data_IF_606028326143
#
_entry.id   IF_606028326143
#
_cell.length_a   1.000
_cell.length_b   1.000
_cell.length_c   1.000
_cell.angle_alpha   90.00
_cell.angle_beta   90.00
_cell.angle_gamma   90.00
#
_symmetry.space_group_name_H-M   'P 1'
#
loop_
_entity.id
_entity.type
_entity.pdbx_description
1 polymer ?
#
# COMPACT_ATOMS: atom_id res chain seq x y z
N UNK A 1 -8.54 0.28 17.98
CA UNK A 1 -8.00 1.14 15.97
C UNK A 1 -8.00 0.60 14.84
N UNK A 2 -7.18 -0.34 14.87
CA UNK A 2 -7.09 -1.16 13.56
C UNK A 2 -8.58 -1.93 12.81
N UNK A 3 -9.07 -2.06 13.64
CA UNK A 3 -10.64 -2.39 13.07
C UNK A 3 -11.61 -1.36 12.27
N UNK A 4 -11.01 -0.38 13.31
CA UNK A 4 -12.20 0.77 12.55
C UNK A 4 -11.58 1.61 10.94
N UNK A 5 -9.71 1.12 10.91
CA UNK A 5 -9.34 1.82 9.52
C UNK A 5 -9.31 0.66 8.97
N UNK A 6 -9.23 -0.35 8.57
CA UNK A 6 -9.29 -1.83 8.00
C UNK A 6 -9.90 -3.41 8.35
N UNK A 7 -10.82 -3.41 8.12
CA UNK A 7 -11.73 -4.37 8.66
C UNK A 7 -11.17 -4.93 8.46
N UNK A 8 -10.68 -5.48 7.27
CA UNK A 8 -10.00 -7.09 6.74
C UNK A 8 -8.41 -7.33 7.88
N UNK A 9 -8.38 -6.19 8.65
CA UNK A 9 -6.98 -6.65 9.09
C UNK A 9 -7.32 -6.94 10.56
N UNK A 10 -6.13 -8.10 11.01
CA UNK A 10 -6.30 -8.48 12.26
C UNK A 10 -5.37 -7.97 12.70
N UNK A 11 -5.66 -7.07 13.90
CA UNK A 11 -4.72 -6.52 15.13
C UNK A 11 -2.92 -7.23 15.57
N UNK A 12 -1.98 -6.63 14.81
CA UNK A 12 -0.73 -7.04 15.14
C UNK A 12 -0.18 -6.40 16.69
N UNK A 13 0.71 -6.96 17.49
CA UNK A 13 1.62 -6.31 18.65
C UNK A 13 1.45 -4.23 18.28
N UNK A 14 1.04 -3.99 19.51
CA UNK A 14 0.94 -2.07 18.92
C UNK A 14 2.52 -1.56 18.69
N UNK A 15 3.51 -2.35 19.36
CA UNK A 15 5.01 -2.29 19.34
C UNK A 15 5.51 -2.23 17.43
N UNK A 16 5.04 -2.80 16.90
CA UNK A 16 5.55 -3.15 15.34
C UNK A 16 4.74 -2.29 14.90
N UNK A 17 4.10 -1.14 15.18
CA UNK A 17 3.44 0.14 14.20
C UNK A 17 4.27 1.16 14.65
N UNK A 18 4.64 1.76 13.57
CA UNK A 18 5.63 2.87 13.49
C UNK A 18 4.92 3.72 13.04
N UNK A 19 4.41 5.33 13.52
CA UNK A 19 3.56 6.18 12.93
C UNK A 19 4.50 7.17 11.98
N UNK A 20 4.01 7.90 10.62
CA UNK A 20 4.69 8.25 9.85
C UNK A 20 3.39 9.53 8.88
N UNK A 21 4.11 10.54 8.49
CA UNK A 21 3.29 11.68 8.07
C UNK A 21 2.68 11.06 6.68
N UNK A 22 1.89 10.19 6.33
CA UNK A 22 1.41 9.52 5.36
C UNK A 22 2.02 8.38 4.63
N UNK A 23 1.56 7.56 3.64
CA UNK A 23 2.19 6.65 3.24
C UNK A 23 3.11 6.79 2.36
N UNK A 24 3.44 7.91 1.81
CA UNK A 24 4.30 8.30 0.92
C UNK A 24 5.76 8.32 1.76
N UNK A 25 5.24 9.03 2.88
CA UNK A 25 6.81 8.79 4.54
C UNK A 25 6.80 7.30 4.38
N UNK A 26 5.95 6.52 4.43
CA UNK A 26 5.99 5.49 4.99
C UNK A 26 7.21 4.45 4.12
N UNK A 27 6.49 4.59 2.40
CA UNK A 27 7.26 4.07 1.92
C UNK A 27 8.80 4.55 1.63
N UNK A 28 9.09 5.90 1.70
CA UNK A 28 10.51 5.88 1.86
C UNK A 28 11.16 5.98 3.38
N UNK A 29 10.90 6.04 3.98
CA UNK A 29 11.36 5.43 5.42
C UNK A 29 12.10 3.64 5.63
N UNK A 30 10.61 3.08 4.76
CA UNK A 30 10.83 1.64 4.94
C UNK A 30 12.07 1.23 3.84
N UNK A 31 11.98 1.53 2.64
CA UNK A 31 13.28 1.55 1.86
C UNK A 31 14.41 2.52 2.00
N UNK A 32 14.51 2.99 3.15
CA UNK A 32 15.85 3.70 3.23
C UNK A 32 16.49 2.54 4.94
N UNK A 33 15.12 2.02 4.97
CA UNK A 33 15.75 0.59 6.02
C UNK A 33 16.19 -0.19 5.56
N UNK A 34 15.48 -0.53 4.79
CA UNK A 34 16.08 -2.20 4.20
C UNK A 34 16.82 -2.15 2.93
N UNK A 35 17.29 -0.92 2.35
CA UNK A 35 17.89 -1.02 1.31
C UNK A 35 19.11 -0.20 0.84
N UNK A 36 20.19 -0.11 0.22
CA UNK A 36 21.15 0.46 -0.13
C UNK A 36 21.24 0.68 -1.80
N UNK A 37 21.56 2.11 -1.57
CA UNK A 37 22.20 2.60 -3.12
C UNK A 37 22.72 1.58 -3.71
N UNK A 38 22.13 1.21 -5.22
CA UNK A 38 21.99 0.61 -6.24
C UNK A 38 21.78 -1.28 -6.27
N UNK A 39 20.79 -1.30 -5.16
CA UNK A 39 19.87 -2.52 -4.89
C UNK A 39 18.57 -2.53 -5.36
N UNK A 40 17.97 -3.50 -6.18
CA UNK A 40 17.10 -3.69 -7.67
C UNK A 40 16.25 -4.32 -6.10
N UNK A 41 14.56 -3.31 -6.16
CA UNK A 41 13.40 -3.53 -5.86
C UNK A 41 12.30 -4.08 -7.27
N UNK A 42 11.45 -5.25 -6.96
CA UNK A 42 10.68 -5.27 -8.09
C UNK A 42 9.63 -4.46 -7.72
N UNK A 43 9.12 -4.31 -8.66
CA UNK A 43 7.72 -4.06 -8.44
C UNK A 43 6.68 -4.28 -9.77
N UNK A 44 5.17 -4.11 -9.39
CA UNK A 44 4.57 -4.00 -10.53
C UNK A 44 4.58 -3.42 -11.55
N UNK A 45 4.74 -3.86 -13.18
CA UNK A 45 5.21 -3.38 -14.31
C UNK A 45 4.55 -2.09 -14.03
N UNK A 46 3.54 -1.53 -14.13
CA UNK A 46 2.63 -0.53 -13.76
C UNK A 46 2.58 -0.08 -12.42
N UNK A 47 3.03 0.99 -11.79
CA UNK A 47 2.67 0.95 -10.09
C UNK A 47 3.06 2.97 -9.82
N UNK A 48 2.67 2.75 -8.71
CA UNK A 48 2.29 3.94 -8.60
C UNK A 48 3.34 5.35 -8.57
N UNK A 49 3.47 6.65 -9.31
CA UNK A 49 4.45 7.39 -9.59
C UNK A 49 5.12 7.84 -8.61
N UNK A 50 4.79 7.72 -7.13
CA UNK A 50 5.13 8.37 -6.25
C UNK A 50 6.20 7.30 -5.90
N UNK A 51 6.34 5.69 -5.31
CA UNK A 51 6.65 5.20 -5.58
C UNK A 51 8.01 4.98 -6.15
N UNK A 52 7.70 5.28 -7.81
CA UNK A 52 8.86 5.12 -8.36
C UNK A 52 9.38 6.38 -8.39
N UNK A 53 9.49 7.75 -7.74
CA UNK A 53 10.48 8.92 -7.75
C UNK A 53 11.05 8.11 -6.27
N UNK A 54 10.19 7.73 -5.41
CA UNK A 54 11.30 7.34 -4.21
C UNK A 54 12.70 6.45 -4.92
N UNK A 55 12.21 5.16 -5.34
CA UNK A 55 13.19 4.56 -5.95
C UNK A 55 14.45 5.10 -6.69
N UNK A 56 14.40 6.05 -7.66
CA UNK A 56 15.12 7.02 -8.22
C UNK A 56 15.95 7.59 -7.12
N UNK A 57 15.26 8.26 -6.49
CA UNK A 57 15.44 9.57 -5.40
C UNK A 57 16.94 8.86 -4.05
N UNK A 58 16.98 7.53 -3.86
CA UNK A 58 17.43 6.44 -3.08
C UNK A 58 18.43 6.03 -4.37
N UNK A 59 18.49 6.12 -5.29
CA UNK A 59 19.64 5.34 -6.30
C UNK A 59 19.17 4.12 -6.09
N UNK A 60 18.17 3.44 -6.12
CA UNK A 60 18.03 1.70 -6.50
C UNK A 60 16.77 1.60 -7.94
N UNK A 61 17.78 0.20 -8.37
CA UNK A 61 16.96 0.12 -9.36
C UNK A 61 15.66 -0.85 -9.45
N UNK A 62 14.86 -0.23 -10.17
CA UNK A 62 13.30 -0.57 -10.11
C UNK A 62 13.78 -1.84 -11.45
N UNK A 63 12.85 -3.27 -11.01
CA UNK A 63 12.72 -4.12 -11.76
C UNK A 63 10.81 -4.48 -12.50
N UNK A 64 10.54 -4.18 -13.61
CA UNK A 64 9.53 -4.31 -13.35
C UNK A 64 8.90 -6.03 -13.41
N UNK A 65 7.66 -6.30 -12.94
CA UNK A 65 7.07 -7.70 -12.93
C UNK A 65 5.93 -7.76 -13.77
N UNK A 66 5.65 -8.10 -14.40
CA UNK A 66 4.88 -8.70 -15.07
C UNK A 66 3.40 -8.99 -14.55
N UNK A 67 2.07 -8.17 -14.90
CA UNK A 67 0.89 -7.99 -14.34
C UNK A 67 -0.36 -8.90 -15.35
N UNK A 68 -1.36 -9.63 -14.57
CA UNK A 68 -2.14 -9.91 -15.48
C UNK A 68 -3.55 -9.03 -14.79
N UNK A 69 -4.83 -9.83 -15.58
CA UNK A 69 -6.21 -9.26 -14.98
C UNK A 69 -6.54 -8.81 -13.22
N UNK A 70 -5.53 -10.22 -12.50
CA UNK A 70 -5.54 -10.18 -11.15
C UNK A 70 -4.60 -9.42 -10.31
N UNK A 71 -3.34 -8.59 -11.43
CA UNK A 71 -2.33 -7.62 -11.23
C UNK A 71 -1.08 -8.75 -11.04
N UNK A 72 -0.14 -8.93 -10.61
CA UNK A 72 1.70 -9.30 -10.25
C UNK A 72 0.84 -10.85 -10.48
N UNK A 73 2.08 -11.02 -11.62
CA UNK A 73 1.63 -12.56 -11.44
C UNK A 73 3.35 -13.29 -11.13
N UNK A 74 2.83 -13.93 -9.65
CA UNK A 74 3.85 -15.05 -9.30
C UNK A 74 4.86 -15.41 -9.28
N UNK A 75 4.62 -16.22 -11.06
CA UNK A 75 5.78 -17.22 -11.34
C UNK A 75 6.84 -15.72 -12.77
N UNK A 76 6.35 -14.84 -12.90
CA UNK A 76 7.16 -13.49 -13.49
C UNK A 76 8.04 -13.13 -12.09
N UNK A 77 7.41 -12.83 -10.87
CA UNK A 77 8.16 -12.55 -9.57
C UNK A 77 9.10 -13.61 -9.14
N UNK A 78 9.01 -14.62 -9.28
CA UNK A 78 10.51 -15.87 -8.79
C UNK A 78 11.09 -15.41 -10.16
N UNK A 79 10.70 -15.54 -11.08
CA UNK A 79 11.89 -15.36 -12.67
C UNK A 79 12.89 -13.47 -12.19
N UNK A 80 11.70 -12.89 -12.06
CA UNK A 80 12.05 -11.47 -11.30
C UNK A 80 13.45 -12.03 -10.65
N UNK A 81 12.78 -12.59 -9.54
CA UNK A 81 13.38 -12.27 -8.09
C UNK A 81 15.35 -13.17 -8.11
N UNK A 82 15.35 -14.17 -8.61
CA UNK A 82 15.87 -15.27 -9.57
C UNK A 82 17.04 -14.65 -10.48
N UNK A 83 16.95 -13.73 -10.95
CA UNK A 83 17.66 -13.47 -12.24
C UNK A 83 18.29 -12.11 -11.70
N UNK A 84 17.54 -11.14 -11.17
CA UNK A 84 18.24 -10.25 -10.70
C UNK A 84 19.36 -10.42 -8.62
N UNK A 85 18.56 -11.29 -7.83
CA UNK A 85 18.89 -11.29 -6.87
C UNK A 85 17.96 -10.65 -6.03
N UNK A 86 17.50 -9.33 -6.44
CA UNK A 86 16.50 -8.67 -5.11
C UNK A 86 15.58 -9.63 -4.57
N UNK A 87 16.20 -8.49 -3.23
CA UNK A 87 15.23 -9.01 -1.64
C UNK A 87 14.39 -8.11 -1.54
N UNK A 88 13.92 -7.57 -2.41
CA UNK A 88 12.63 -6.43 -1.99
C UNK A 88 11.38 -6.39 -2.95
N UNK A 89 10.03 -6.41 -2.41
CA UNK A 89 9.14 -6.37 -3.51
C UNK A 89 8.14 -5.30 -3.09
N UNK A 90 7.85 -4.06 -3.78
CA UNK A 90 6.47 -3.25 -3.93
C UNK A 90 5.57 -3.71 -4.45
N UNK A 91 4.16 -4.03 -3.98
CA UNK A 91 3.11 -4.35 -4.30
C UNK A 91 1.66 -3.36 -3.77
N UNK A 92 1.04 -3.34 -4.72
CA UNK A 92 -0.68 -2.61 -3.96
C UNK A 92 -1.43 -3.55 -4.45
N UNK A 93 -1.79 -4.43 -3.97
CA UNK A 93 -2.73 -5.97 -3.53
C UNK A 93 -4.38 -5.48 -3.82
N UNK A 94 -4.51 -4.06 -3.47
CA UNK A 94 -5.73 -4.06 -3.22
C UNK A 94 -6.14 -2.59 -3.82
N UNK A 95 -6.88 -2.45 -4.86
CA UNK A 95 -7.39 -1.15 -5.60
C UNK A 95 -5.83 -0.50 -6.25
N UNK A 96 -5.10 -1.40 -7.06
CA UNK A 96 -3.75 -1.07 -7.56
C UNK A 96 -3.92 0.58 -8.53
N UNK A 97 -2.43 0.74 -7.93
CA UNK A 97 -2.45 2.16 -8.47
C UNK A 97 -1.44 1.82 -10.11
N UNK A 98 -1.60 1.93 -11.30
CA UNK A 98 -2.91 2.98 -11.42
C UNK A 98 -4.14 1.96 -11.97
N UNK A 99 -3.94 1.02 -12.18
CA UNK A 99 -5.05 -0.10 -13.06
C UNK A 99 -6.77 -0.65 -11.94
N UNK A 100 -6.57 -0.23 -11.12
CA UNK A 100 -7.76 -0.42 -10.06
C UNK A 100 -7.74 -1.57 -10.06
N UNK A 101 -7.04 -2.86 -10.12
CA UNK A 101 -7.46 -4.63 -9.12
C UNK A 101 -7.34 -4.61 -8.25
N UNK A 102 -8.04 -5.34 -7.92
CA UNK A 102 -7.75 -5.62 -6.59
C UNK A 102 -7.37 -7.42 -6.75
N UNK A 103 -6.37 -8.28 -5.96
CA UNK A 103 -6.03 -9.37 -6.25
C UNK A 103 -6.83 -10.21 -4.85
N UNK A 104 -7.19 -11.43 -5.85
CA UNK A 104 -8.08 -12.37 -5.26
C UNK A 104 -7.25 -12.96 -4.30
N UNK A 105 -7.70 -13.36 -3.24
CA UNK A 105 -7.44 -14.77 -2.16
C UNK A 105 -6.43 -15.68 -2.88
N UNK A 106 -6.39 -16.57 -3.53
CA UNK A 106 -5.04 -17.42 -4.00
C UNK A 106 -4.22 -16.53 -4.06
N UNK A 107 -4.38 -15.41 -5.00
CA UNK A 107 -3.43 -14.71 -5.88
C UNK A 107 -2.11 -14.38 -4.34
N UNK A 108 -2.80 -13.78 -3.61
CA UNK A 108 -2.29 -13.69 -1.94
C UNK A 108 -1.58 -14.81 -1.50
N UNK A 109 -2.32 -15.57 -1.41
CA UNK A 109 -1.43 -16.64 -0.98
C UNK A 109 -0.34 -17.04 -1.92
N UNK A 110 -0.56 -17.11 -2.53
CA UNK A 110 0.69 -17.67 -3.49
C UNK A 110 1.57 -16.61 -3.46
N UNK A 111 1.93 -15.00 -3.04
CA UNK A 111 2.28 -14.10 -3.23
C UNK A 111 3.18 -14.45 -1.94
N UNK A 112 2.37 -14.18 -0.66
CA UNK A 112 2.75 -15.35 0.33
C UNK A 112 3.81 -16.26 0.75
N UNK A 113 3.72 -17.23 -0.06
CA UNK A 113 4.21 -18.17 -0.46
C UNK A 113 5.53 -18.10 -1.15
N UNK A 114 5.62 -17.67 -2.13
CA UNK A 114 6.58 -17.32 -2.62
C UNK A 114 8.21 -15.85 -2.02
N UNK A 115 6.86 -15.33 -1.48
CA UNK A 115 7.78 -14.35 -0.42
C UNK A 115 8.53 -15.18 0.30
N UNK A 116 7.91 -15.93 1.14
CA UNK A 116 9.00 -16.77 2.02
C UNK A 116 9.72 -17.88 1.53
N UNK A 117 9.51 -18.36 0.31
CA UNK A 117 10.45 -19.09 -0.73
C UNK A 117 11.74 -18.54 -1.21
N UNK A 118 11.44 -17.22 -1.82
CA UNK A 118 12.64 -15.98 -1.90
C UNK A 118 13.56 -15.38 -1.32
N UNK A 119 13.06 -15.14 -0.11
CA UNK A 119 13.37 -14.78 0.92
C UNK A 119 13.23 -13.53 0.68
N UNK A 120 11.76 -12.88 0.19
CA UNK A 120 11.41 -11.62 -0.17
C UNK A 120 10.82 -10.61 1.27
N UNK A 121 10.97 -9.56 1.14
CA UNK A 121 10.46 -8.02 2.15
C UNK A 121 9.72 -7.95 1.16
N UNK A 122 8.62 -7.37 2.10
CA UNK A 122 7.26 -6.91 0.84
C UNK A 122 6.95 -5.84 0.95
N UNK A 123 6.64 -4.42 0.50
CA UNK A 123 5.92 -3.46 1.23
C UNK A 123 5.13 -3.33 0.44
N UNK A 124 3.92 -4.09 1.02
CA UNK A 124 2.52 -3.53 1.19
C UNK A 124 1.85 -2.26 0.65
N UNK A 125 1.17 -1.56 -0.30
CA UNK A 125 0.68 -0.26 -0.11
C UNK A 125 -0.64 -0.63 -0.22
N UNK A 126 -1.28 -0.52 1.02
CA UNK A 126 -3.02 -0.58 1.37
C UNK A 126 -3.65 0.32 2.08
N UNK A 127 -3.12 1.89 1.28
CA UNK A 127 -3.83 3.18 1.32
C UNK A 127 -5.35 3.11 0.96
N UNK A 128 -5.77 1.77 0.46
CA UNK A 128 -6.91 2.03 0.07
C UNK A 128 -8.14 0.72 1.00
N UNK A 129 -7.13 0.21 1.73
CA UNK A 129 -7.99 -1.16 2.27
C UNK A 129 -8.81 -0.35 3.92
N UNK A 130 -9.01 0.68 4.13
CA UNK A 130 -9.87 1.19 4.76
C UNK A 130 -11.30 1.68 4.07
N UNK A 131 -11.26 1.87 2.85
CA UNK A 131 -12.56 2.43 1.88
C UNK A 131 -12.72 1.20 1.32
N UNK A 132 -11.94 -0.13 1.46
CA UNK A 132 -12.90 -0.95 0.33
C UNK A 132 -13.06 -2.20 1.32
N UNK A 133 -14.19 -2.37 1.66
CA UNK A 133 -15.38 -3.55 2.01
C UNK A 133 -14.56 -4.72 2.01
N UNK A 134 -13.50 -5.61 1.29
CA UNK A 134 -13.17 -6.51 1.30
C UNK A 134 -13.14 -7.75 2.05
N UNK A 135 -13.86 -8.86 1.66
CA UNK A 135 -12.81 -10.01 2.30
C UNK A 135 -12.16 -10.71 2.47
N UNK A 136 -10.90 -10.27 1.54
CA UNK A 136 -9.89 -10.63 1.04
C UNK A 136 -8.92 -9.73 2.42
N UNK A 137 -8.60 -10.64 3.09
CA UNK A 137 -7.16 -10.04 4.22
C UNK A 137 -6.03 -9.75 3.49
N UNK A 138 -5.28 -8.80 4.07
CA UNK A 138 -4.09 -8.21 3.32
C UNK A 138 -2.98 -9.10 3.66
N UNK A 139 -2.08 -9.11 2.74
CA UNK A 139 -0.84 -9.88 2.41
C UNK A 139 0.11 -10.13 3.97
N UNK A 140 0.07 -9.07 4.82
CA UNK A 140 0.55 -9.22 5.95
C UNK A 140 -0.07 -10.51 6.64
N UNK A 141 -1.04 -10.60 6.48
CA UNK A 141 -2.25 -12.08 7.88
C UNK A 141 -1.54 -13.37 7.47
N UNK A 142 -0.97 -13.47 5.87
CA UNK A 142 -0.10 -14.58 5.98
C UNK A 142 1.56 -14.96 5.85
N UNK A 143 2.34 -13.48 5.82
CA UNK A 143 3.19 -13.70 6.30
C UNK A 143 3.71 -12.34 6.41
N UNK A 144 3.11 -12.50 8.45
CA UNK A 144 3.70 -11.17 9.08
C UNK A 144 5.38 -10.85 9.21
N UNK A 145 5.97 -11.87 8.93
CA UNK A 145 7.83 -12.08 9.49
C UNK A 145 8.20 -11.36 8.26
N UNK A 146 7.65 -11.10 6.58
CA UNK A 146 8.25 -10.49 5.62
C UNK A 146 7.78 -9.36 5.36
N UNK A 147 6.61 -8.74 5.73
CA UNK A 147 5.86 -7.35 5.13
C UNK A 147 5.69 -6.09 6.06
N UNK A 148 6.21 -5.68 5.30
CA UNK A 148 5.57 -3.75 5.64
C UNK A 148 4.87 -3.62 5.32
N UNK A 149 3.14 -3.53 5.98
CA UNK A 149 1.94 -3.18 5.76
C UNK A 149 2.18 -1.32 5.56
N UNK A 150 2.16 -0.41 4.75
CA UNK A 150 2.00 0.79 4.46
C UNK A 150 0.18 1.15 4.48
N UNK A 151 0.25 1.76 5.26
CA UNK A 151 -1.24 2.93 4.90
C UNK A 151 -1.10 4.64 5.47
N UNK A 152 -2.33 4.76 5.61
CA UNK A 152 -3.00 6.22 5.61
C UNK A 152 -4.27 6.66 5.85
N UNK A 153 -4.46 7.42 6.81
CA UNK A 153 -5.84 7.65 7.10
C UNK A 153 -6.16 8.89 5.45
N UNK A 154 -5.19 9.30 4.72
CA UNK A 154 -5.48 10.05 3.71
C UNK A 154 -6.73 10.27 2.86
N UNK A 155 -7.14 8.73 2.34
CA UNK A 155 -7.93 8.41 2.04
C UNK A 155 -9.44 8.00 2.34
N UNK A 156 -9.27 7.65 3.78
CA UNK A 156 -10.63 7.43 4.64
C UNK A 156 -10.94 8.62 5.71
N UNK A 157 -9.94 9.63 5.88
CA UNK A 157 -10.74 10.68 6.58
C UNK A 157 -9.96 12.42 6.03
N UNK A 158 -9.21 12.41 5.93
CA UNK A 158 -8.57 13.79 5.29
C UNK A 158 -7.15 13.66 5.06
N UNK A 159 -6.88 13.99 3.60
CA UNK A 159 -5.76 13.92 3.06
C UNK A 159 -5.13 14.92 3.81
N UNK A 160 -5.32 16.18 4.15
CA UNK A 160 -4.54 17.38 5.03
C UNK A 160 -3.83 16.65 6.41
N UNK A 161 -4.59 15.46 7.31
CA UNK A 161 -3.92 15.23 8.45
C UNK A 161 -2.49 14.70 8.37
N UNK A 162 -1.85 14.19 7.01
CA UNK A 162 -0.80 13.62 7.03
C UNK A 162 -0.37 12.75 7.52
N UNK A 163 -1.04 11.55 8.10
CA UNK A 163 -0.71 10.47 8.78
C UNK A 163 -1.06 9.24 8.40
N UNK A 164 -0.18 8.39 8.37
CA UNK A 164 -0.29 6.98 8.27
C UNK A 164 0.91 6.27 9.66
N UNK A 165 1.06 5.28 9.02
CA UNK A 165 1.51 4.18 9.68
C UNK A 165 2.33 3.08 9.04
N UNK A 166 3.24 2.32 9.61
CA UNK A 166 3.73 1.08 8.78
C UNK A 166 3.96 0.25 10.12
N UNK A 167 2.90 -0.72 9.68
CA UNK A 167 3.07 -2.11 10.91
C UNK A 167 4.71 -3.36 9.81
N UNK A 168 5.43 -3.21 10.59
CA UNK A 168 6.96 -4.25 10.11
C UNK A 168 6.79 -5.50 10.69
N UNK A 169 7.40 -6.14 10.09
CA UNK A 169 8.18 -7.68 10.84
C UNK A 169 8.75 -6.85 12.09
N UNK A 170 8.51 -7.71 13.41
CA UNK A 170 9.37 -7.74 14.72
C UNK A 170 11.01 -7.23 14.63
N UNK A 171 11.64 -7.68 13.95
CA UNK A 171 13.22 -7.43 13.94
C UNK A 171 13.47 -6.37 12.87
N UNK A 172 12.69 -5.45 12.65
CA UNK A 172 12.78 -4.35 11.34
C UNK A 172 12.19 -2.95 12.05
N UNK A 173 11.39 -2.98 13.54
CA UNK A 173 10.83 -2.37 14.11
C UNK A 173 11.83 -0.90 14.39
N UNK A 174 12.82 -1.33 14.91
CA UNK A 174 13.58 -0.30 15.59
C UNK A 174 14.66 0.67 14.43
N UNK A 175 14.74 -0.31 13.53
CA UNK A 175 15.41 -0.10 12.22
C UNK A 175 14.38 1.21 11.12
N UNK A 176 13.31 0.88 10.93
CA UNK A 176 12.25 2.10 10.82
C UNK A 176 12.36 2.83 11.38
N UNK A 177 12.05 3.25 12.77
CA UNK A 177 12.19 4.24 13.93
C UNK A 177 13.31 5.17 13.83
N UNK A 178 14.71 4.72 13.51
CA UNK A 178 15.67 5.29 13.01
C UNK A 178 15.46 6.06 11.61
N UNK A 179 14.77 5.78 10.59
CA UNK A 179 15.15 6.17 9.67
C UNK A 179 13.83 7.22 9.48
N UNK A 180 12.86 7.04 10.50
CA UNK A 180 11.71 8.10 11.02
C UNK A 180 12.66 9.37 11.80
N UNK A 181 13.60 9.40 12.46
CA UNK A 181 13.94 10.33 12.92
C UNK A 181 15.28 10.91 12.65
N UNK A 182 16.04 9.80 11.45
CA UNK A 182 16.72 10.73 10.85
C UNK A 182 16.26 11.26 8.85
N UNK A 183 14.81 11.37 9.09
CA UNK A 183 14.07 11.57 7.75
C UNK A 183 12.95 13.14 8.09
N UNK A 184 12.58 13.30 9.32
CA UNK A 184 11.47 14.23 9.79
C UNK A 184 11.77 14.37 11.31
N UNK A 185 12.54 13.23 12.46
CA UNK A 185 12.78 13.76 13.49
C UNK A 185 11.10 12.87 13.98
N UNK A 186 10.36 12.68 13.77
CA UNK A 186 8.55 11.98 14.67
C UNK A 186 7.43 12.77 13.24
N UNK A 187 6.51 11.76 13.43
CA UNK A 187 5.05 12.50 13.17
C UNK A 187 4.48 13.39 14.00
N UNK A 188 4.11 14.48 13.19
CA UNK A 188 3.64 15.60 14.29
C UNK A 188 2.28 15.22 15.54
N UNK A 189 2.87 15.31 16.31
CA UNK A 189 2.29 14.83 17.88
C UNK A 189 0.52 15.41 17.34
N UNK A 190 -0.02 16.53 16.91
CA UNK A 190 -1.17 16.82 17.13
C UNK A 190 -1.95 16.70 15.96
N UNK A 191 -1.21 16.12 15.00
CA UNK A 191 -1.82 15.11 13.49
C UNK A 191 -2.28 13.52 14.21
N UNK A 192 -0.98 13.10 15.07
CA UNK A 192 -1.61 12.09 15.59
C UNK A 192 -2.51 11.59 16.64
N UNK A 193 -2.89 12.94 17.29
CA UNK A 193 -4.14 12.93 18.67
C UNK A 193 -5.41 13.47 18.00
N UNK A 194 -5.28 14.02 17.06
CA UNK A 194 -6.99 14.33 16.31
C UNK A 194 -6.99 12.79 15.41
N UNK A 195 -6.16 12.25 14.77
CA UNK A 195 -6.61 10.77 14.56
C UNK A 195 -6.98 9.85 15.48
N UNK A 196 -6.20 10.19 16.39
CA UNK A 196 -6.65 8.93 17.64
C UNK A 196 -8.02 9.47 18.21
N UNK A 197 -8.35 10.60 18.09
CA UNK A 197 -9.69 10.85 18.66
C UNK A 197 -11.21 10.84 18.08
N UNK A 198 -10.30 11.20 16.39
CA UNK A 198 -11.72 10.58 15.01
C UNK A 198 -11.81 8.77 15.21
N UNK A 199 -10.69 8.54 15.38
CA UNK A 199 -10.47 7.01 15.87
C UNK A 199 -11.48 6.20 16.85
N UNK A 200 -11.67 7.25 18.19
CA UNK A 200 -12.00 6.82 19.13
C UNK A 200 -13.82 7.26 19.40
N UNK A 201 -13.54 8.61 18.93
CA UNK A 201 -15.19 9.00 18.81
C UNK A 201 -16.17 8.69 17.63
N UNK A 202 -15.72 7.73 16.77
CA UNK A 202 -16.10 7.39 15.33
C UNK A 202 -16.28 8.50 14.33
N UNK A 203 -16.05 9.32 14.51
CA UNK A 203 -15.62 10.33 13.65
C UNK A 203 -15.31 9.78 12.19
N UNK A 204 -14.15 9.01 12.72
CA UNK A 204 -12.90 8.38 11.59
C UNK A 204 -14.26 7.71 10.76
N UNK A 205 -15.30 7.01 11.21
CA UNK A 205 -16.16 5.84 10.44
C UNK A 205 -16.69 6.33 9.63
N UNK A 206 -17.52 7.94 10.12
CA UNK A 206 -18.59 8.81 9.14
C UNK A 206 -17.40 9.14 8.11
N UNK A 207 -16.59 9.67 8.42
CA UNK A 207 -15.65 10.21 7.19
C UNK A 207 -15.14 8.96 6.74
N UNK A 208 -15.08 8.28 6.46
CA UNK A 208 -14.83 6.77 5.65
C UNK A 208 -15.80 6.67 4.53
N UNK A 209 -16.92 6.72 5.89
CA UNK A 209 -18.66 6.06 4.42
C UNK A 209 -18.83 7.60 3.83
N UNK A 210 -18.57 8.33 4.56
CA UNK A 210 -19.02 9.76 3.48
C UNK A 210 -18.41 9.18 2.36
N UNK A 211 -16.42 9.42 2.49
CA UNK A 211 -15.84 9.09 1.22
C UNK A 211 -16.15 7.99 0.35
N UNK A 212 -16.51 6.62 0.78
CA UNK A 212 -17.49 5.65 0.07
C UNK A 212 -18.22 6.20 -0.68
N UNK A 213 -19.24 6.94 -0.19
CA UNK A 213 -20.40 7.35 -0.94
C UNK A 213 -20.06 8.49 -1.75
N UNK A 214 -19.09 9.62 -2.06
CA UNK A 214 -19.06 9.99 -2.85
C UNK A 214 -18.21 9.72 -3.56
N UNK A 215 -17.02 9.15 -3.39
CA UNK A 215 -16.34 7.91 -4.50
C UNK A 215 -17.31 7.66 -5.55
N UNK A 216 -18.14 6.47 -5.10
CA UNK A 216 -19.36 5.70 -5.51
C UNK A 216 -20.30 6.66 -6.92
N UNK A 217 -20.55 7.84 -6.01
CA UNK A 217 -21.32 8.78 -6.89
C UNK A 217 -20.46 9.52 -8.08
N UNK A 218 -19.18 9.91 -7.88
CA UNK A 218 -18.12 10.40 -9.03
C UNK A 218 -17.95 9.78 -10.00
N UNK A 219 -17.75 8.21 -9.67
CA UNK A 219 -17.43 7.36 -10.47
C UNK A 219 -18.56 6.70 -11.80
N UNK A 220 -19.90 6.66 -11.13
CA UNK A 220 -20.83 6.86 -11.49
C UNK A 220 -21.04 7.62 -12.83
N UNK A 221 -21.00 8.99 -12.41
CA UNK A 221 -21.19 9.98 -13.28
C UNK A 221 -19.95 10.15 -14.18
N UNK A 222 -18.56 9.93 -13.45
CA UNK A 222 -17.31 9.63 -14.31
C UNK A 222 -17.71 8.21 -15.89
N UNK A 223 -18.26 7.35 -15.38
CA UNK A 223 -18.41 6.51 -16.34
C UNK A 223 -19.76 6.52 -17.42
N UNK A 224 -20.40 8.04 -17.08
CA UNK A 224 -21.77 7.95 -18.00
C UNK A 224 -21.05 8.96 -19.01
N UNK A 225 -19.84 9.62 -18.36
CA UNK A 225 -19.11 10.36 -19.31
C UNK A 225 -17.85 9.76 -20.42
N UNK A 226 -17.57 8.50 -19.97
CA UNK A 226 -16.40 7.56 -20.38
C UNK A 226 -17.49 6.96 -21.42
N UNK A 227 -18.44 7.11 -21.64
CA UNK A 227 -19.17 6.06 -22.40
C UNK A 227 -19.03 5.69 -23.73
N UNK A 228 -18.98 4.20 -24.01
CA UNK A 228 -17.70 4.12 -25.31
C UNK A 228 -16.49 3.82 -25.43
N UNK A 229 -15.90 4.31 -24.23
CA UNK A 229 -14.22 4.08 -24.01
C UNK A 229 -13.89 2.69 -23.05
N UNK A 230 -13.01 2.45 -23.40
CA UNK A 230 -12.39 0.81 -22.54
C UNK A 230 -11.79 1.76 -21.38
N UNK A 231 -12.49 1.89 -20.53
CA UNK A 231 -11.91 1.43 -18.85
C UNK A 231 -12.49 0.62 -17.53
N UNK A 232 -11.71 0.87 -16.84
CA UNK A 232 -11.75 0.45 -15.48
C UNK A 232 -11.63 1.07 -14.41
N UNK A 233 -12.32 0.74 -13.13
CA UNK A 233 -12.26 1.38 -12.23
C UNK A 233 -13.04 0.45 -10.86
N UNK A 234 -12.16 0.81 -9.82
CA UNK A 234 -12.96 0.03 -8.44
C UNK A 234 -13.81 1.28 -7.19
N UNK A 235 -15.21 0.64 -7.25
CA UNK A 235 -16.22 1.09 -6.87
C UNK A 235 -15.87 2.59 -5.58
N UNK A 236 -14.52 1.64 -4.88
CA UNK A 236 -14.16 2.35 -3.60
C UNK A 236 -12.73 3.44 -3.57
N UNK A 237 -12.42 3.30 -5.07
CA UNK A 237 -11.56 3.85 -5.71
C UNK A 237 -11.69 5.54 -6.22
N UNK A 238 -10.29 6.00 -6.28
CA UNK A 238 -11.04 7.83 -6.11
C UNK A 238 -10.32 8.15 -7.68
N UNK A 239 -9.78 7.11 -8.82
CA UNK A 239 -9.36 7.14 -10.17
C UNK A 239 -10.28 6.42 -10.88
N UNK A 240 -10.08 6.38 -12.42
CA UNK A 240 -10.33 5.65 -13.30
C UNK A 240 -9.26 5.50 -14.03
N UNK A 241 -8.38 3.71 -14.73
CA UNK A 241 -8.02 3.60 -16.14
C UNK A 241 -8.29 3.05 -17.06
N UNK A 242 -7.87 4.28 -17.71
CA UNK A 242 -8.59 4.83 -19.01
C UNK A 242 -7.38 4.18 -20.17
N UNK A 243 -7.74 2.94 -20.86
CA UNK A 243 -7.16 2.72 -22.17
C UNK A 243 -7.47 3.40 -23.21
N UNK A 244 -5.94 3.79 -23.72
CA UNK A 244 -6.34 4.83 -24.75
C UNK A 244 -5.86 4.16 -25.85
N UNK A 245 -6.44 3.82 -27.28
CA UNK A 245 -6.21 3.43 -28.53
C UNK A 245 -4.81 3.80 -29.11
N UNK A 246 -3.72 2.59 -29.47
CA UNK A 246 -2.54 2.54 -29.87
C UNK A 246 -2.50 3.43 -31.17
#
# INVERSE_FOLDING_TARGET
ANQCLNPGFRSGPHDRITLTSGAQRGILITLMAMTRPGDTILAEELSYPGFIHVVRQLGLKLEPVAMDQYGLIPDALEEAARRTGARCLYCIPNIQNPTTRTMPLERIRDLAERARALDLQVLEDDVWGGLNERDVPPLIDFVPERVFHITSLSKTMAGGLRFGYVLSPEDHTEQLRTAVRLSNWMTPPLMAEIARRWIEDGTGNELANWQRRAAKERLKYAAQVLQGQVFSYHPAGHFIWLELPL
#
